data_IF_018388003798
#
_entry.id   IF_018388003798
#
_cell.length_a   1.000
_cell.length_b   1.000
_cell.length_c   1.000
_cell.angle_alpha   90.00
_cell.angle_beta   90.00
_cell.angle_gamma   90.00
#
_symmetry.space_group_name_H-M   'P 1'
#
loop_
_entity.id
_entity.type
_entity.pdbx_description
1 polymer ?
#
# COMPACT_ATOMS: atom_id res chain seq x y z
N UNK A 1 -23.92 -21.51 -18.69
CA UNK A 1 -23.57 -20.09 -18.37
C UNK A 1 -23.37 -19.84 -17.28
N UNK A 2 -23.28 -20.37 -16.07
CA UNK A 2 -22.78 -20.19 -15.12
C UNK A 2 -21.38 -19.54 -14.91
N UNK A 3 -20.34 -20.37 -15.43
CA UNK A 3 -18.70 -20.80 -14.77
C UNK A 3 -18.30 -19.39 -16.12
N UNK A 4 -18.68 -19.00 -17.16
CA UNK A 4 -17.90 -18.23 -17.80
C UNK A 4 -18.53 -16.27 -17.14
N UNK A 5 -19.14 -16.25 -16.04
CA UNK A 5 -19.60 -15.08 -15.30
C UNK A 5 -18.78 -15.18 -14.43
N UNK A 6 -18.54 -16.08 -13.55
CA UNK A 6 -17.72 -16.59 -12.24
C UNK A 6 -15.83 -16.13 -12.97
N UNK A 7 -15.51 -16.79 -13.87
CA UNK A 7 -14.36 -16.51 -14.46
C UNK A 7 -14.12 -14.96 -14.96
N UNK A 8 -15.12 -13.99 -15.20
CA UNK A 8 -15.23 -12.82 -15.70
C UNK A 8 -15.30 -12.04 -14.47
N UNK A 9 -16.02 -12.35 -13.22
CA UNK A 9 -16.31 -11.85 -11.88
C UNK A 9 -14.57 -11.93 -11.12
N UNK A 10 -14.12 -12.77 -11.25
CA UNK A 10 -12.94 -13.29 -10.89
C UNK A 10 -11.86 -11.87 -11.13
N UNK A 11 -11.83 -12.26 -12.74
CA UNK A 11 -11.06 -11.19 -13.27
C UNK A 11 -10.99 -9.85 -13.32
N UNK A 12 -12.74 -9.27 -13.07
CA UNK A 12 -12.38 -8.24 -12.78
C UNK A 12 -12.44 -7.71 -11.08
N UNK A 13 -12.57 -8.80 -10.40
CA UNK A 13 -11.64 -8.38 -9.06
C UNK A 13 -10.23 -8.37 -8.57
N UNK A 14 -9.55 -9.37 -9.27
CA UNK A 14 -8.40 -9.28 -9.61
C UNK A 14 -8.07 -8.08 -9.91
N UNK A 15 -8.43 -7.33 -11.28
CA UNK A 15 -7.98 -6.07 -11.92
C UNK A 15 -7.93 -4.95 -10.27
N UNK A 16 -9.15 -5.08 -10.06
CA UNK A 16 -9.93 -3.73 -9.10
C UNK A 16 -8.79 -3.79 -8.05
N UNK A 17 -8.04 -5.24 -7.17
CA UNK A 17 -7.16 -5.59 -6.39
C UNK A 17 -5.76 -5.16 -6.49
N UNK A 18 -5.27 -4.84 -7.96
CA UNK A 18 -4.20 -4.42 -8.63
C UNK A 18 -4.34 -3.23 -8.72
N UNK A 19 -4.96 -2.61 -8.64
CA UNK A 19 -5.53 -1.33 -9.13
C UNK A 19 -5.48 -0.81 -7.60
N UNK A 20 -6.02 -0.88 -6.65
CA UNK A 20 -5.94 -0.78 -5.42
C UNK A 20 -4.44 -1.14 -4.77
N UNK A 21 -4.18 -2.06 -5.04
CA UNK A 21 -2.36 -2.36 -4.35
C UNK A 21 -1.39 -1.18 -5.05
N UNK A 22 -1.63 -0.97 -6.12
CA UNK A 22 -0.47 0.20 -7.14
C UNK A 22 -0.59 1.21 -6.40
N UNK A 23 -2.02 1.47 -6.50
CA UNK A 23 -2.26 3.53 -5.67
C UNK A 23 -1.68 3.49 -4.08
N UNK A 24 -1.37 1.93 -3.47
CA UNK A 24 -0.93 2.36 -2.05
C UNK A 24 0.24 2.11 -1.87
N UNK A 25 0.98 1.50 -3.35
CA UNK A 25 2.52 1.56 -3.72
C UNK A 25 3.06 2.70 -4.12
N UNK A 26 2.13 3.38 -5.39
CA UNK A 26 2.65 5.07 -5.53
C UNK A 26 2.03 5.82 -4.59
N UNK A 27 1.93 5.97 -3.50
CA UNK A 27 1.55 7.02 -2.15
C UNK A 27 2.77 6.58 -1.50
N UNK A 28 3.12 5.23 -1.01
CA UNK A 28 3.91 5.21 -0.16
C UNK A 28 5.30 5.56 -0.94
N UNK A 29 6.04 5.78 -2.00
CA UNK A 29 6.79 5.61 -2.52
C UNK A 29 6.96 7.29 -2.76
N UNK A 30 5.51 8.17 -3.48
CA UNK A 30 5.71 9.66 -4.09
C UNK A 30 5.16 10.28 -2.46
N UNK A 31 5.89 10.72 -2.14
CA UNK A 31 5.58 12.33 -1.31
C UNK A 31 4.54 11.76 -0.19
N UNK A 32 5.00 10.69 0.47
CA UNK A 32 4.22 10.20 1.27
C UNK A 32 3.84 10.74 2.55
N UNK A 33 4.59 12.22 3.04
CA UNK A 33 4.03 12.88 3.92
C UNK A 33 3.16 13.94 3.75
N UNK A 34 2.67 14.13 2.29
CA UNK A 34 1.67 15.19 1.75
C UNK A 34 0.36 14.80 2.28
N UNK A 35 -0.36 15.96 2.21
CA UNK A 35 -1.88 15.77 2.74
C UNK A 35 -2.17 15.27 1.28
N UNK A 36 -3.43 14.66 1.61
CA UNK A 36 -4.41 13.56 0.89
C UNK A 36 -5.37 14.35 0.20
N UNK A 37 -5.20 14.65 -1.33
CA UNK A 37 -6.66 15.43 -1.52
C UNK A 37 -7.19 14.36 -2.57
N UNK A 38 -8.67 14.79 -2.78
CA UNK A 38 -9.51 14.20 -3.37
C UNK A 38 -9.44 13.81 -4.74
N UNK A 39 -8.75 14.83 -5.78
CA UNK A 39 -7.94 15.24 -6.83
C UNK A 39 -6.65 13.90 -6.80
N UNK A 40 -5.85 13.46 -5.56
CA UNK A 40 -4.87 12.79 -5.67
C UNK A 40 -5.36 11.23 -5.92
N UNK A 41 -6.47 10.82 -5.18
CA UNK A 41 -7.17 9.56 -5.53
C UNK A 41 -7.81 9.23 -6.89
N UNK A 42 -8.53 10.71 -7.10
CA UNK A 42 -9.53 10.43 -8.79
C UNK A 42 -7.99 10.08 -9.54
N UNK A 43 -7.17 11.23 -9.70
CA UNK A 43 -5.71 10.69 -10.31
C UNK A 43 -4.65 8.99 -10.42
N UNK A 44 -4.86 9.05 -9.42
CA UNK A 44 -3.79 7.84 -8.80
C UNK A 44 -4.51 6.37 -9.48
N UNK A 45 -5.91 6.68 -9.26
CA UNK A 45 -6.89 5.35 -9.69
C UNK A 45 -7.33 5.02 -10.82
N UNK A 46 -6.80 6.27 -11.84
CA UNK A 46 -7.14 6.72 -12.94
C UNK A 46 -5.68 6.03 -14.31
N UNK A 47 -4.60 6.77 -13.68
CA UNK A 47 -3.47 6.38 -13.86
C UNK A 47 -3.18 4.97 -13.50
N UNK A 48 -3.54 4.74 -12.34
CA UNK A 48 -3.28 3.32 -12.22
C UNK A 48 -3.89 1.65 -12.78
N UNK A 49 -5.57 1.94 -13.02
CA UNK A 49 -6.11 1.62 -14.19
C UNK A 49 -5.81 1.37 -15.86
N UNK A 50 -4.92 2.73 -16.26
CA UNK A 50 -4.67 2.35 -17.34
C UNK A 50 -3.33 2.36 -17.76
N UNK A 51 -2.58 2.13 -16.86
CA UNK A 51 -1.65 1.06 -16.59
C UNK A 51 -2.36 0.06 -16.85
N UNK A 52 -2.46 -0.67 -15.90
CA UNK A 52 -2.86 -1.98 -15.77
C UNK A 52 -3.61 -2.45 -17.29
N UNK A 53 -4.21 -2.00 -17.96
CA UNK A 53 -5.13 -1.92 -19.33
C UNK A 53 -4.38 -1.77 -20.26
N UNK A 54 -2.98 -1.75 -20.38
CA UNK A 54 -1.71 -1.37 -21.14
C UNK A 54 -2.00 -0.38 -22.15
N UNK A 55 -2.72 0.63 -21.32
CA UNK A 55 -3.00 2.30 -22.01
C UNK A 55 -3.95 2.20 -22.87
N UNK A 56 -4.73 1.42 -22.81
CA UNK A 56 -6.26 1.35 -24.00
C UNK A 56 -7.22 2.06 -23.03
N UNK A 57 -7.59 3.23 -23.21
CA UNK A 57 -8.94 3.90 -23.24
C UNK A 57 -10.26 2.41 -23.57
N UNK A 58 -10.12 1.70 -24.96
CA UNK A 58 -11.45 0.63 -24.89
C UNK A 58 -11.08 -0.51 -23.79
N UNK A 59 -10.02 -0.58 -23.22
CA UNK A 59 -9.66 -1.49 -22.34
C UNK A 59 -10.71 -1.43 -20.42
N UNK A 60 -11.60 -1.10 -20.59
CA UNK A 60 -12.54 -1.06 -19.40
C UNK A 60 -11.60 0.24 -18.01
N UNK A 61 -10.47 0.64 -18.88
CA UNK A 61 -10.18 1.22 -17.34
C UNK A 61 -10.61 2.15 -16.94
N UNK A 62 -11.32 2.80 -17.32
CA UNK A 62 -12.14 3.60 -16.37
C UNK A 62 -13.22 3.05 -15.32
N UNK A 63 -13.92 1.92 -16.45
CA UNK A 63 -14.77 0.68 -15.38
C UNK A 63 -14.35 0.52 -13.93
N UNK A 64 -12.91 -0.20 -14.31
CA UNK A 64 -11.97 -0.80 -12.97
C UNK A 64 -11.37 0.30 -12.01
N UNK A 65 -11.20 1.56 -12.60
CA UNK A 65 -10.94 2.75 -11.93
C UNK A 65 -12.21 3.40 -11.12
N UNK A 66 -13.03 3.04 -11.75
CA UNK A 66 -14.20 3.61 -10.29
C UNK A 66 -14.97 2.37 -9.78
N UNK A 67 -14.77 1.50 -9.91
CA UNK A 67 -14.88 0.12 -9.11
C UNK A 67 -13.96 0.39 -8.07
N UNK A 68 -12.43 0.12 -8.30
CA UNK A 68 -11.45 0.32 -7.50
C UNK A 68 -11.59 1.23 -6.48
N UNK A 69 -11.77 2.64 -6.86
CA UNK A 69 -11.80 3.82 -5.78
C UNK A 69 -13.52 3.70 -5.07
N UNK A 70 -14.77 2.82 -5.65
CA UNK A 70 -15.87 2.92 -4.77
C UNK A 70 -15.45 2.17 -3.99
N UNK A 71 -14.63 0.73 -4.09
CA UNK A 71 -14.42 -0.26 -2.95
C UNK A 71 -13.78 0.34 -2.20
N UNK A 72 -12.77 1.66 -2.24
CA UNK A 72 -11.60 1.78 -1.55
C UNK A 72 -12.25 2.47 -0.10
N UNK A 73 -11.86 2.26 1.04
CA UNK A 73 -12.10 3.34 2.22
C UNK A 73 -11.86 4.83 1.75
N UNK A 74 -13.28 5.57 2.46
CA UNK A 74 -13.40 6.77 2.21
C UNK A 74 -12.16 7.82 2.66
N UNK A 75 -11.75 8.25 2.38
CA UNK A 75 -10.77 9.14 3.32
C UNK A 75 -11.23 9.82 4.21
N UNK A 76 -10.68 9.88 5.58
CA UNK A 76 -10.91 11.16 6.66
C UNK A 76 -10.07 12.10 6.47
N UNK A 77 -10.79 13.38 6.85
CA UNK A 77 -9.93 14.92 6.64
C UNK A 77 -8.73 14.57 7.37
N UNK A 78 -7.33 15.34 6.75
CA UNK A 78 -6.42 15.52 7.33
C UNK A 78 -5.13 14.25 7.29
N UNK A 79 -5.81 13.01 6.52
CA UNK A 79 -4.90 12.10 6.08
C UNK A 79 -3.87 12.31 5.39
N UNK A 80 -2.60 11.96 5.33
CA UNK A 80 -1.61 11.79 4.37
C UNK A 80 -1.56 10.54 3.46
N UNK A 81 -0.91 10.83 2.10
CA UNK A 81 -1.01 9.85 1.42
C UNK A 81 -0.47 8.56 1.95
N UNK A 82 1.00 8.72 2.38
CA UNK A 82 1.32 7.65 3.17
C UNK A 82 0.47 6.61 4.28
N UNK A 83 -0.60 7.69 5.34
CA UNK A 83 -1.45 6.68 5.91
C UNK A 83 -2.67 6.58 5.68
N UNK A 84 -3.22 6.71 3.97
CA UNK A 84 -4.32 6.17 3.48
C UNK A 84 -3.63 5.18 2.72
N UNK A 85 -2.27 4.35 1.91
CA UNK A 85 -1.60 3.75 1.67
C UNK A 85 -1.89 2.56 2.52
N UNK A 86 -1.66 2.51 4.18
CA UNK A 86 -1.73 1.86 4.78
C UNK A 86 -3.05 0.91 5.07
N UNK A 87 -3.79 1.98 5.03
CA UNK A 87 -4.78 1.71 5.18
C UNK A 87 -5.83 1.04 4.25
N UNK A 88 -5.91 1.44 2.66
CA UNK A 88 -5.72 0.60 1.48
C UNK A 88 -5.31 -1.13 1.80
N UNK A 89 -4.17 -1.06 2.21
CA UNK A 89 -3.17 -2.80 2.13
C UNK A 89 -3.93 -3.16 3.41
N UNK A 90 -4.28 -2.19 4.16
CA UNK A 90 -5.61 -3.25 5.41
C UNK A 90 -6.43 -3.72 4.74
N UNK A 91 -7.60 -2.86 4.10
CA UNK A 91 -8.50 -2.89 3.66
C UNK A 91 -8.60 -4.52 2.58
N UNK A 92 -7.39 -4.71 2.23
CA UNK A 92 -7.58 -5.48 0.81
C UNK A 92 -6.89 -6.75 1.50
N UNK A 93 -6.49 -6.89 2.59
CA UNK A 93 -6.15 -7.88 4.16
C UNK A 93 -7.10 -8.53 4.16
N UNK A 94 -7.99 -7.08 4.88
CA UNK A 94 -9.73 -7.74 5.28
C UNK A 94 -10.39 -8.59 4.26
N UNK A 95 -10.13 -7.91 3.12
CA UNK A 95 -11.02 -8.45 2.13
C UNK A 95 -10.57 -9.90 1.79
N UNK A 96 -9.68 -9.99 1.83
CA UNK A 96 -8.79 -11.31 1.40
C UNK A 96 -9.55 -12.33 2.53
N UNK A 97 -9.39 -12.32 3.94
CA UNK A 97 -9.67 -13.10 4.93
C UNK A 97 -11.06 -13.19 5.19
N UNK A 98 -11.95 -12.25 4.69
CA UNK A 98 -13.38 -12.78 4.42
C UNK A 98 -13.90 -13.44 2.99
N UNK A 99 -12.84 -13.42 1.76
CA UNK A 99 -13.02 -14.33 0.39
C UNK A 99 -12.31 -15.56 0.43
N UNK A 100 -11.00 -16.00 1.47
CA UNK A 100 -10.73 -17.21 1.92
C UNK A 100 -10.15 -16.79 2.82
N UNK A 101 -10.43 -17.51 3.60
CA UNK A 101 -10.22 -18.38 5.37
C UNK A 101 -9.20 -19.14 5.22
N UNK A 102 -7.97 -18.95 4.91
CA UNK A 102 -6.78 -19.74 5.95
C UNK A 102 -5.98 -18.53 6.40
N UNK A 103 -6.12 -17.92 7.26
CA UNK A 103 -5.27 -17.55 7.98
C UNK A 103 -4.28 -17.60 8.87
N UNK A 104 -3.04 -17.80 8.05
CA UNK A 104 -1.80 -18.01 8.57
C UNK A 104 -0.31 -17.13 8.14
N UNK A 105 -0.46 -16.21 7.61
CA UNK A 105 0.17 -14.88 7.89
C UNK A 105 0.20 -14.39 8.91
N UNK A 106 1.06 -14.70 10.08
CA UNK A 106 2.05 -14.14 11.12
C UNK A 106 2.50 -12.85 10.85
N UNK A 107 1.47 -11.38 10.53
CA UNK A 107 2.22 -10.20 10.87
C UNK A 107 2.57 -9.92 12.40
N UNK A 108 3.28 -10.11 12.33
CA UNK A 108 4.04 -10.07 13.26
C UNK A 108 4.65 -8.11 13.37
N UNK A 109 4.21 -7.16 14.03
CA UNK A 109 4.20 -5.94 13.99
C UNK A 109 6.29 -5.49 14.54
N UNK A 110 6.82 -5.49 13.46
CA UNK A 110 7.90 -4.49 13.71
C UNK A 110 7.85 -3.45 14.84
N UNK A 111 7.93 -3.69 15.68
CA UNK A 111 8.32 -2.04 17.01
C UNK A 111 9.42 -1.60 16.81
N UNK A 112 9.73 -0.34 16.77
CA UNK A 112 10.65 0.48 16.32
C UNK A 112 11.99 -0.02 17.73
N UNK A 113 13.22 -0.66 17.21
CA UNK A 113 14.41 -1.05 18.11
C UNK A 113 14.61 0.48 19.25
N UNK A 114 15.21 0.11 20.22
CA UNK A 114 15.39 1.24 21.21
C UNK A 114 16.39 1.37 20.69
N UNK A 115 17.07 2.62 20.47
CA UNK A 115 18.00 3.58 19.39
C UNK A 115 19.41 2.72 21.07
N UNK A 116 20.31 2.58 20.38
CA UNK A 116 21.26 2.15 21.00
C UNK A 116 21.91 3.38 21.16
N UNK A 117 22.29 3.98 22.24
CA UNK A 117 23.41 4.77 22.61
C UNK A 117 24.68 4.48 22.15
N UNK A 118 25.81 5.32 22.13
CA UNK A 118 26.73 5.10 21.26
C UNK A 118 27.68 4.24 23.01
N UNK A 119 28.01 3.32 22.91
CA UNK A 119 29.25 3.40 23.53
C UNK A 119 29.94 4.29 23.95
N UNK A 120 30.28 4.94 25.43
CA UNK A 120 31.18 5.46 25.38
C UNK A 120 32.65 5.24 25.51
N UNK A 121 33.42 5.73 24.59
CA UNK A 121 34.60 5.25 24.53
C UNK A 121 35.74 5.60 25.80
N UNK A 122 36.17 4.52 26.42
CA UNK A 122 37.37 4.49 27.19
C UNK A 122 38.54 4.93 27.09
N UNK A 123 38.43 6.47 27.44
CA UNK A 123 40.01 7.37 27.44
C UNK A 123 41.05 6.57 28.46
N UNK A 124 42.29 5.97 27.81
CA UNK A 124 43.25 5.00 28.89
C UNK A 124 44.74 5.28 28.33
N UNK A 125 45.35 6.04 27.61
CA UNK A 125 46.69 5.63 27.41
C UNK A 125 47.52 6.18 28.43
N UNK A 126 48.30 6.19 29.62
CA UNK A 126 49.42 6.18 30.65
C UNK A 126 50.37 6.12 29.93
N UNK A 127 51.43 7.17 29.27
CA UNK A 127 52.53 6.58 29.31
C UNK A 127 53.57 5.74 30.02
N UNK A 128 53.77 4.53 29.29
CA UNK A 128 54.58 4.32 30.36
C UNK A 128 56.36 4.63 29.92
N UNK A 129 56.91 5.27 30.60
CA UNK A 129 58.19 5.68 30.33
C UNK A 129 58.92 4.48 30.56
N UNK A 130 60.08 4.17 30.06
CA UNK A 130 61.17 3.54 30.16
C UNK A 130 62.69 4.52 30.73
N UNK A 131 62.70 3.09 32.15
CA UNK A 131 64.25 3.87 32.56
C UNK A 131 64.89 2.48 32.27
#
# INVERSE_FOLDING_TARGET
MSQLTDLKLASEEAAVRAVVLAVASHFTETRPTEALERQDLLVAFGASAYKLTDRSISGGADTIARIALDASPEPTSGLTRGEYALWLRKHIAETDQAWGGDADERVIPTLPRPRTEPTPTPTGVPKGGRA
#
